data_IF_367284012435
#
_entry.id   IF_367284012435
#
_cell.length_a   1.000
_cell.length_b   1.000
_cell.length_c   1.000
_cell.angle_alpha   90.00
_cell.angle_beta   90.00
_cell.angle_gamma   90.00
#
_symmetry.space_group_name_H-M   'P 1'
#
loop_
_entity.id
_entity.type
_entity.pdbx_description
1 polymer ?
#
# COMPACT_ATOMS: atom_id res chain seq x y z
N UNK A 1 -26.15 25.91 -1.90
CA UNK A 1 -27.29 25.80 -2.89
C UNK A 1 -26.76 24.82 -3.60
N UNK A 2 -25.15 24.05 -3.27
CA UNK A 2 -25.16 22.71 -4.28
C UNK A 2 -25.16 21.72 -4.16
N UNK A 3 -26.24 21.34 -2.63
CA UNK A 3 -26.26 19.78 -2.59
C UNK A 3 -27.50 19.23 -3.36
N UNK A 4 -28.13 19.77 -4.05
CA UNK A 4 -29.54 19.49 -4.88
C UNK A 4 -28.77 18.88 -6.24
N UNK A 5 -27.91 19.05 -6.61
CA UNK A 5 -27.39 18.53 -7.69
C UNK A 5 -26.54 17.26 -7.60
N UNK A 6 -25.62 17.23 -6.85
CA UNK A 6 -25.05 16.36 -5.87
C UNK A 6 -26.25 14.64 -5.29
N UNK A 7 -27.20 14.82 -5.10
CA UNK A 7 -28.14 14.21 -4.78
C UNK A 7 -28.39 13.26 -6.08
N UNK A 8 -28.83 14.26 -7.27
CA UNK A 8 -28.98 13.41 -8.42
C UNK A 8 -27.86 12.56 -8.96
N UNK A 9 -26.87 13.77 -9.12
CA UNK A 9 -25.64 12.48 -9.56
C UNK A 9 -25.03 11.27 -9.21
N UNK A 10 -25.40 11.61 -8.23
CA UNK A 10 -25.01 10.43 -6.99
C UNK A 10 -26.31 9.10 -6.98
N UNK A 11 -26.91 9.32 -7.38
CA UNK A 11 -28.08 8.39 -7.77
C UNK A 11 -28.16 7.76 -8.81
N UNK A 12 -27.36 8.67 -9.91
CA UNK A 12 -27.25 7.99 -11.38
C UNK A 12 -26.14 7.17 -11.58
N UNK A 13 -24.80 7.64 -10.50
CA UNK A 13 -23.93 6.33 -10.32
C UNK A 13 -23.79 5.55 -9.80
N UNK A 14 -24.87 5.42 -8.53
CA UNK A 14 -25.36 4.20 -8.24
C UNK A 14 -26.04 3.76 -8.67
N UNK A 15 -26.90 3.70 -10.14
CA UNK A 15 -27.54 3.14 -11.23
C UNK A 15 -26.67 2.32 -11.81
N UNK A 16 -25.21 3.26 -12.28
CA UNK A 16 -24.25 3.05 -13.38
C UNK A 16 -23.63 1.84 -12.79
N UNK A 17 -23.22 1.52 -11.61
CA UNK A 17 -22.30 0.81 -10.50
C UNK A 17 -23.47 -0.47 -11.03
N UNK A 18 -24.10 -0.54 -10.47
CA UNK A 18 -24.99 -1.87 -10.51
C UNK A 18 -25.45 -2.84 -11.89
N UNK A 19 -25.11 -1.58 -13.13
CA UNK A 19 -25.21 -1.85 -14.61
C UNK A 19 -24.25 -2.23 -15.38
N UNK A 20 -23.55 -3.48 -15.46
CA UNK A 20 -22.72 -3.88 -16.02
C UNK A 20 -22.73 -3.68 -17.36
N UNK A 21 -24.06 -4.30 -17.42
CA UNK A 21 -24.52 -4.52 -19.06
C UNK A 21 -26.30 -4.38 -19.54
N UNK A 22 -26.62 -4.45 -18.29
CA UNK A 22 -28.24 -4.70 -18.30
C UNK A 22 -29.35 -2.98 -19.01
N UNK A 23 -29.81 -3.16 -19.88
CA UNK A 23 -30.69 -2.16 -20.00
C UNK A 23 -31.92 -1.89 -19.22
N UNK A 24 -32.10 -2.75 -18.27
CA UNK A 24 -32.99 -2.33 -17.02
C UNK A 24 -32.52 -3.11 -16.15
N UNK A 25 -33.03 -2.03 -14.75
CA UNK A 25 -32.49 -2.99 -13.13
C UNK A 25 -33.85 -3.10 -12.45
N UNK A 26 -33.86 -3.82 -11.62
CA UNK A 26 -34.82 -3.95 -11.02
C UNK A 26 -34.98 -2.86 -9.74
N UNK A 27 -35.59 -2.80 -9.53
CA UNK A 27 -36.43 -1.74 -8.86
C UNK A 27 -36.10 -2.02 -7.25
N UNK A 28 -36.32 -3.81 -6.84
CA UNK A 28 -35.47 -4.16 -5.30
C UNK A 28 -33.66 -4.01 -5.46
N UNK A 29 -33.62 -4.61 -6.06
CA UNK A 29 -31.84 -4.05 -6.49
C UNK A 29 -31.24 -2.50 -6.14
N UNK A 30 -31.99 -2.15 -7.04
CA UNK A 30 -31.31 -0.45 -6.74
C UNK A 30 -32.42 -0.16 -5.23
N UNK A 31 -32.89 -0.73 -4.94
CA UNK A 31 -33.83 -0.15 -2.91
C UNK A 31 -32.38 -0.59 -2.26
N UNK A 32 -32.01 -2.00 -2.67
CA UNK A 32 -31.06 -2.45 -1.51
C UNK A 32 -29.59 -1.66 -1.81
N UNK A 33 -29.09 -1.57 -2.70
CA UNK A 33 -28.50 -0.79 -2.89
C UNK A 33 -28.34 0.93 -2.26
N UNK A 34 -28.98 1.39 -2.33
CA UNK A 34 -29.46 2.72 -1.78
C UNK A 34 -29.40 3.33 -0.58
N UNK A 35 -30.41 1.30 0.23
CA UNK A 35 -30.17 1.27 1.77
C UNK A 35 -28.35 1.04 1.73
N UNK A 36 -27.83 0.29 1.51
CA UNK A 36 -26.42 -0.15 1.68
C UNK A 36 -25.70 0.94 1.82
N UNK A 37 -25.99 2.15 0.26
CA UNK A 37 -25.40 3.47 0.70
C UNK A 37 -25.41 4.31 1.59
N UNK A 38 -26.73 3.99 2.47
CA UNK A 38 -26.89 4.65 3.60
C UNK A 38 -27.98 5.82 3.17
N UNK A 39 -28.61 5.73 2.43
CA UNK A 39 -30.29 6.23 2.17
C UNK A 39 -30.69 5.32 3.48
N UNK A 40 -31.53 6.41 3.89
CA UNK A 40 -32.77 5.65 4.99
C UNK A 40 -33.89 5.27 3.93
N UNK A 41 -34.30 3.58 4.99
CA UNK A 41 -35.23 2.85 3.95
C UNK A 41 -36.75 3.80 3.46
N UNK A 42 -37.25 4.35 4.55
CA UNK A 42 -38.48 5.68 4.34
C UNK A 42 -38.02 5.95 2.80
N UNK A 43 -36.92 6.88 2.53
CA UNK A 43 -36.53 7.78 1.61
C UNK A 43 -36.42 6.65 0.60
N UNK A 44 -35.65 5.80 0.42
CA UNK A 44 -35.05 4.89 -0.53
C UNK A 44 -36.63 4.55 -1.32
N UNK A 45 -38.08 4.29 -0.39
CA UNK A 45 -38.90 3.87 -0.80
C UNK A 45 -39.63 4.51 -1.54
N UNK A 46 -39.46 5.95 -0.97
CA UNK A 46 -39.94 7.16 -1.70
C UNK A 46 -39.71 7.46 -3.33
N UNK A 47 -38.04 7.10 -2.83
CA UNK A 47 -37.43 7.72 -4.32
C UNK A 47 -37.67 6.24 -5.44
N UNK A 48 -37.65 5.33 -4.82
CA UNK A 48 -38.34 4.49 -6.04
C UNK A 48 -39.69 4.36 -5.82
N UNK A 49 -40.93 4.65 -5.72
CA UNK A 49 -41.70 5.46 -5.99
C UNK A 49 -41.84 6.45 -6.56
N UNK A 50 -41.20 7.43 -6.84
CA UNK A 50 -41.14 8.59 -7.72
C UNK A 50 -40.15 8.27 -9.16
N UNK A 51 -39.66 6.97 -9.00
CA UNK A 51 -38.74 6.35 -10.46
C UNK A 51 -39.67 5.80 -11.20
N UNK A 52 -40.70 4.92 -10.48
CA UNK A 52 -41.54 3.65 -10.97
C UNK A 52 -42.75 3.84 -10.83
N UNK A 53 -43.49 4.72 -11.26
CA UNK A 53 -44.82 5.16 -10.59
C UNK A 53 -45.48 4.63 -11.05
N UNK A 54 -45.63 3.43 -11.76
CA UNK A 54 -46.43 2.97 -12.73
C UNK A 54 -46.35 1.37 -11.70
N UNK A 55 -45.33 1.25 -11.16
CA UNK A 55 -44.90 -0.02 -10.16
C UNK A 55 -44.59 -1.06 -11.50
N UNK A 56 -43.65 -0.97 -12.51
CA UNK A 56 -43.25 -2.03 -13.44
C UNK A 56 -42.65 -2.90 -13.03
N UNK A 57 -41.94 -2.78 -11.78
CA UNK A 57 -40.65 -3.46 -11.08
C UNK A 57 -39.16 -3.09 -11.61
N UNK A 58 -38.84 -2.08 -12.74
CA UNK A 58 -37.60 -1.62 -13.10
C UNK A 58 -37.64 -0.68 -13.56
N UNK A 59 -35.96 -0.32 -13.50
CA UNK A 59 -35.89 1.42 -13.22
C UNK A 59 -35.08 1.62 -14.43
N UNK A 60 -34.73 2.52 -15.32
CA UNK A 60 -34.04 3.12 -16.45
C UNK A 60 -33.06 4.16 -15.76
N UNK A 61 -31.87 4.36 -16.38
CA UNK A 61 -31.24 5.97 -16.49
C UNK A 61 -31.74 6.85 -16.52
N UNK A 62 -32.84 7.04 -17.55
CA UNK A 62 -33.67 7.78 -17.65
C UNK A 62 -35.02 8.17 -16.68
N UNK A 63 -35.19 7.38 -16.17
CA UNK A 63 -36.50 7.70 -14.96
C UNK A 63 -35.94 8.49 -13.75
N UNK A 64 -34.50 7.74 -13.11
CA UNK A 64 -33.69 8.67 -12.76
C UNK A 64 -33.77 10.25 -12.71
N UNK A 65 -32.87 10.27 -14.29
CA UNK A 65 -32.67 11.62 -15.14
C UNK A 65 -34.13 12.40 -14.83
N UNK A 66 -34.76 11.77 -15.30
CA UNK A 66 -36.60 12.34 -15.41
C UNK A 66 -37.14 12.79 -13.60
N UNK A 67 -36.95 12.28 -12.89
CA UNK A 67 -37.32 12.14 -11.35
C UNK A 67 -36.74 13.35 -10.80
N UNK A 68 -35.48 13.47 -10.59
CA UNK A 68 -34.41 14.23 -10.76
C UNK A 68 -34.25 15.70 -11.31
N UNK A 69 -35.63 15.86 -12.32
CA UNK A 69 -34.94 16.85 -12.67
C UNK A 69 -33.85 17.44 -13.41
N UNK A 70 -32.99 16.29 -13.36
CA UNK A 70 -31.54 16.31 -13.64
C UNK A 70 -30.84 16.56 -15.66
N UNK A 71 -29.88 17.21 -16.09
CA UNK A 71 -29.43 17.02 -17.15
C UNK A 71 -28.39 16.42 -17.30
N UNK A 72 -28.14 14.97 -17.95
CA UNK A 72 -26.99 14.20 -18.17
C UNK A 72 -25.73 14.75 -18.77
N UNK A 73 -25.83 15.96 -19.22
CA UNK A 73 -24.51 16.96 -19.47
C UNK A 73 -24.01 18.04 -18.87
N UNK A 74 -24.96 17.70 -17.56
CA UNK A 74 -24.79 18.52 -16.24
C UNK A 74 -23.74 18.03 -15.07
N UNK A 75 -23.35 16.85 -15.23
CA UNK A 75 -22.37 15.81 -14.15
C UNK A 75 -21.46 17.05 -13.73
N UNK A 76 -21.36 17.66 -13.00
CA UNK A 76 -20.66 18.38 -12.76
C UNK A 76 -19.73 18.31 -10.87
N UNK A 77 -20.09 17.10 -10.08
CA UNK A 77 -19.48 17.11 -8.72
C UNK A 77 -18.14 16.45 -8.63
N UNK A 78 -17.78 15.49 -9.81
CA UNK A 78 -16.90 14.97 -10.20
C UNK A 78 -15.50 15.89 -11.37
N UNK A 79 -16.13 17.45 -11.82
CA UNK A 79 -15.42 18.00 -12.74
C UNK A 79 -13.85 18.54 -12.04
N UNK A 80 -13.78 18.90 -10.44
CA UNK A 80 -12.74 19.11 -10.37
C UNK A 80 -12.01 18.51 -9.36
N UNK A 81 -12.07 16.86 -9.40
CA UNK A 81 -11.41 15.94 -9.57
C UNK A 81 -9.89 15.74 -10.22
N UNK A 82 -9.05 15.80 -9.38
CA UNK A 82 -7.93 15.09 -10.34
C UNK A 82 -7.39 13.41 -9.81
N UNK A 83 -7.91 12.71 -11.04
CA UNK A 83 -7.28 11.28 -10.39
C UNK A 83 -6.10 11.15 -10.33
N UNK A 84 -5.27 10.65 -9.27
CA UNK A 84 -3.98 10.64 -9.42
C UNK A 84 -3.61 9.53 -9.84
N UNK A 85 -4.17 8.33 -9.17
CA UNK A 85 -4.04 7.12 -9.34
C UNK A 85 -5.50 5.59 -9.44
N UNK A 86 -5.97 4.38 -10.08
CA UNK A 86 -6.92 4.11 -9.72
C UNK A 86 -6.89 2.77 -10.37
N UNK A 87 -7.18 2.00 -9.77
CA UNK A 87 -7.70 0.38 -10.46
C UNK A 87 -9.08 0.04 -10.83
N UNK A 88 -10.00 0.84 -10.08
CA UNK A 88 -11.50 0.96 -9.73
C UNK A 88 -11.55 1.00 -11.06
N UNK A 89 -13.29 0.27 -11.43
CA UNK A 89 -13.94 0.36 -12.42
C UNK A 89 -14.63 2.10 -12.29
N UNK A 90 -14.79 2.36 -13.86
CA UNK A 90 -14.96 4.06 -13.50
C UNK A 90 -16.59 3.97 -12.49
N UNK A 91 -17.38 3.56 -12.67
CA UNK A 91 -18.57 3.38 -11.92
C UNK A 91 -18.04 3.48 -9.96
N UNK A 92 -17.19 2.40 -10.14
CA UNK A 92 -17.12 2.15 -8.86
C UNK A 92 -16.40 3.48 -8.19
N UNK A 93 -15.18 3.98 -9.22
CA UNK A 93 -14.36 5.02 -8.25
C UNK A 93 -15.20 6.09 -8.47
N UNK A 94 -16.41 6.34 -9.08
CA UNK A 94 -16.91 7.68 -9.24
C UNK A 94 -17.50 7.89 -8.12
N UNK A 95 -18.65 6.67 -7.40
CA UNK A 95 -19.44 6.15 -6.15
C UNK A 95 -18.74 6.73 -4.96
N UNK A 96 -17.51 5.91 -5.09
CA UNK A 96 -16.65 6.28 -3.93
C UNK A 96 -15.74 7.65 -3.58
N UNK A 97 -15.49 8.55 -5.02
CA UNK A 97 -14.80 9.68 -4.87
C UNK A 97 -16.55 10.64 -4.51
N UNK A 98 -17.52 10.57 -4.68
CA UNK A 98 -18.55 11.24 -4.52
C UNK A 98 -18.94 11.08 -3.05
N UNK A 99 -18.96 9.59 -2.39
CA UNK A 99 -18.86 9.21 -1.27
C UNK A 99 -17.88 10.07 -0.24
N UNK A 100 -16.74 10.35 -0.32
CA UNK A 100 -15.55 11.14 0.01
C UNK A 100 -15.76 12.87 -0.17
N UNK A 101 -16.40 13.10 -1.17
CA UNK A 101 -16.94 14.60 -1.49
C UNK A 101 -17.92 14.81 -0.43
N UNK A 102 -19.05 13.99 -0.65
CA UNK A 102 -20.54 14.26 0.57
C UNK A 102 -19.94 14.15 1.94
N UNK A 103 -18.93 13.07 2.40
CA UNK A 103 -18.37 13.17 3.68
C UNK A 103 -17.39 14.26 4.15
N UNK A 104 -16.59 15.63 3.01
CA UNK A 104 -15.88 15.96 3.55
C UNK A 104 -16.95 17.45 3.72
N UNK A 105 -18.25 17.51 2.79
CA UNK A 105 -18.97 18.34 2.71
C UNK A 105 -19.66 18.62 4.32
N UNK A 106 -20.10 17.46 5.08
CA UNK A 106 -21.19 17.37 6.11
C UNK A 106 -20.00 17.11 7.35
N UNK A 107 -18.90 16.58 7.52
CA UNK A 107 -18.01 16.60 8.75
C UNK A 107 -16.95 17.41 8.85
N UNK A 108 -16.99 18.37 9.72
CA UNK A 108 -15.86 18.94 9.74
C UNK A 108 -14.44 18.16 10.18
N UNK A 109 -14.70 17.41 11.62
CA UNK A 109 -13.60 16.32 11.89
C UNK A 109 -13.20 15.04 10.77
N UNK A 110 -11.72 15.31 10.18
CA UNK A 110 -11.25 14.77 9.09
C UNK A 110 -11.21 13.07 9.78
N UNK A 111 -10.76 12.97 10.95
CA UNK A 111 -11.15 11.17 11.48
C UNK A 111 -12.15 10.86 11.53
N UNK A 112 -13.27 11.29 12.11
CA UNK A 112 -14.67 10.99 11.98
C UNK A 112 -15.56 10.75 10.48
N UNK A 113 -14.48 11.76 9.28
CA UNK A 113 -15.25 11.61 8.08
C UNK A 113 -14.46 9.98 7.63
N UNK A 114 -13.13 10.00 8.29
CA UNK A 114 -12.45 8.84 7.52
C UNK A 114 -12.86 7.52 8.22
N UNK A 115 -13.43 7.49 9.21
CA UNK A 115 -14.01 6.09 9.84
C UNK A 115 -15.44 6.13 9.51
N UNK A 116 -16.23 7.30 9.20
CA UNK A 116 -17.81 7.12 8.57
C UNK A 116 -17.61 6.56 7.05
N UNK A 117 -16.26 6.97 6.19
CA UNK A 117 -16.49 6.65 4.69
C UNK A 117 -15.42 5.01 5.21
N UNK A 118 -14.67 4.61 5.78
CA UNK A 118 -14.31 3.49 5.98
C UNK A 118 -15.49 2.39 5.90
N UNK A 119 -16.53 2.41 7.06
CA UNK A 119 -17.30 1.86 7.92
C UNK A 119 -18.53 1.70 6.44
N UNK A 120 -18.37 3.05 5.96
CA UNK A 120 -19.59 2.59 4.85
C UNK A 120 -18.91 1.94 3.46
N UNK A 121 -18.07 1.94 3.32
CA UNK A 121 -16.79 0.87 2.40
C UNK A 121 -17.04 -0.53 2.55
N UNK A 122 -16.77 -0.54 3.58
CA UNK A 122 -16.86 -2.06 4.55
C UNK A 122 -18.55 -2.44 4.44
N UNK A 123 -19.22 -1.88 4.33
CA UNK A 123 -20.99 -1.96 4.48
C UNK A 123 -21.24 -2.08 2.92
N UNK A 124 -20.88 -1.54 1.77
CA UNK A 124 -21.34 -1.86 0.32
C UNK A 124 -19.99 -2.87 -0.26
N UNK A 125 -19.19 -3.07 0.18
CA UNK A 125 -18.13 -3.73 -0.68
C UNK A 125 -17.45 -4.97 0.13
N UNK A 126 -18.03 -4.92 1.48
CA UNK A 126 -16.97 -5.81 2.14
C UNK A 126 -15.47 -5.52 2.22
N UNK A 127 -15.04 -6.19 3.44
CA UNK A 127 -13.07 -5.95 3.21
C UNK A 127 -12.42 -5.38 4.24
N UNK A 128 -11.43 -5.17 4.11
CA UNK A 128 -11.06 -4.35 5.30
C UNK A 128 -10.29 -2.94 4.85
N UNK A 129 -10.70 -2.13 4.68
CA UNK A 129 -10.69 -0.63 4.11
C UNK A 129 -9.79 0.06 4.77
N UNK A 130 -8.58 0.45 3.99
CA UNK A 130 -7.94 2.07 4.54
C UNK A 130 -7.96 2.86 3.96
N UNK A 131 -8.09 4.35 4.55
CA UNK A 131 -8.65 5.16 3.80
C UNK A 131 -7.83 6.80 4.87
N UNK A 132 -7.16 7.69 3.94
CA UNK A 132 -6.49 8.59 4.05
C UNK A 132 -6.94 9.89 3.41
N UNK A 133 -5.92 11.37 4.07
CA UNK A 133 -5.97 11.87 3.44
C UNK A 133 -5.17 12.91 3.82
N UNK A 134 -4.56 13.30 3.37
CA UNK A 134 -3.06 14.34 3.26
C UNK A 134 -3.77 16.01 2.41
N UNK A 135 -2.98 16.42 3.72
CA UNK A 135 -2.95 18.04 3.42
C UNK A 135 -1.81 18.68 2.55
N UNK A 136 -0.63 17.85 2.52
CA UNK A 136 0.58 17.83 1.62
C UNK A 136 0.61 17.30 0.52
N UNK A 137 2.29 16.81 0.03
CA UNK A 137 2.79 15.51 -0.87
C UNK A 137 2.29 14.66 0.01
N UNK A 138 2.24 13.35 -0.72
CA UNK A 138 1.65 11.99 -0.35
C UNK A 138 2.71 11.25 -1.14
N UNK A 139 3.93 10.13 -0.77
CA UNK A 139 4.41 9.47 -1.70
C UNK A 139 4.25 7.97 -0.52
N UNK A 140 3.52 6.74 -1.00
CA UNK A 140 3.29 5.52 -0.73
C UNK A 140 3.13 4.16 -1.25
N UNK A 141 3.57 3.25 -0.68
CA UNK A 141 3.75 1.83 -1.78
C UNK A 141 2.81 1.02 -0.75
N UNK A 142 1.99 0.39 -1.23
CA UNK A 142 0.41 0.02 -0.77
C UNK A 142 0.19 -1.32 -1.38
N UNK A 143 -0.14 -2.41 -0.89
CA UNK A 143 -0.43 -3.92 -1.13
C UNK A 143 -2.10 -3.74 -0.79
N UNK A 144 -3.21 -4.06 -1.77
CA UNK A 144 -4.00 -3.69 -2.03
C UNK A 144 -5.15 -4.77 -2.88
N UNK A 145 -6.35 -5.12 -2.66
CA UNK A 145 -7.25 -5.82 -3.38
C UNK A 145 -7.17 -5.27 -4.99
N UNK A 146 -7.28 -5.76 -5.93
CA UNK A 146 -7.13 -5.62 -7.26
C UNK A 146 -8.48 -4.62 -7.40
N UNK A 147 -8.68 -3.38 -8.03
CA UNK A 147 -10.21 -2.95 -8.64
C UNK A 147 -10.65 -2.72 -7.11
N UNK A 148 -9.59 -1.80 -6.18
CA UNK A 148 -10.21 -1.22 -5.02
C UNK A 148 -9.28 -0.45 -4.42
N UNK A 149 -8.57 0.49 -5.33
CA UNK A 149 -7.47 1.64 -4.88
C UNK A 149 -8.14 2.74 -5.54
N UNK A 150 -8.74 3.84 -5.18
CA UNK A 150 -8.46 5.13 -5.51
C UNK A 150 -7.62 6.24 -4.81
N UNK A 151 -6.76 7.06 -5.79
CA UNK A 151 -6.44 8.27 -5.03
C UNK A 151 -6.47 9.43 -5.98
N UNK A 152 -6.85 10.13 -5.59
CA UNK A 152 -7.06 11.72 -6.09
C UNK A 152 -7.04 12.85 -5.36
N UNK A 153 -7.15 13.97 -6.13
CA UNK A 153 -6.86 15.11 -5.39
C UNK A 153 -8.29 15.88 -6.01
N UNK A 154 -8.80 16.61 -4.68
CA UNK A 154 -10.07 17.35 -4.92
C UNK A 154 -9.68 18.39 -3.86
N UNK A 155 -9.51 20.11 -4.78
CA UNK A 155 -8.87 21.07 -3.99
C UNK A 155 -7.41 21.06 -3.83
N UNK A 156 -7.34 21.58 -2.29
CA UNK A 156 -5.96 21.25 -1.52
C UNK A 156 -5.29 20.17 -1.09
N UNK A 157 -6.13 18.89 -1.06
CA UNK A 157 -6.38 17.92 -0.65
C UNK A 157 -6.33 16.56 -1.45
N UNK A 158 -5.37 15.54 -0.49
CA UNK A 158 -5.27 14.44 -1.62
C UNK A 158 -6.01 13.45 -0.30
N UNK A 159 -7.00 12.26 -1.09
CA UNK A 159 -8.19 11.70 -0.81
C UNK A 159 -7.70 9.97 -1.24
N UNK A 160 -7.76 8.74 -0.49
CA UNK A 160 -7.36 7.71 -1.08
C UNK A 160 -8.00 6.93 -0.42
N UNK A 161 -8.46 5.95 -0.70
CA UNK A 161 -8.85 4.25 -0.07
C UNK A 161 -8.62 3.28 -0.97
N UNK A 162 -8.57 2.05 -0.41
CA UNK A 162 -8.19 0.81 -0.88
C UNK A 162 -8.04 -0.10 -0.10
N UNK A 163 -8.53 -1.48 -0.30
CA UNK A 163 -9.61 -2.67 0.39
C UNK A 163 -7.68 -3.28 0.55
N UNK A 164 -7.01 -3.60 2.11
CA UNK A 164 -6.19 -4.07 2.20
C UNK A 164 -6.27 -5.63 2.05
N UNK A 165 -5.16 -6.12 1.11
CA UNK A 165 -4.94 -7.51 0.87
C UNK A 165 -4.99 -8.51 1.26
N UNK A 166 -6.22 -9.48 1.25
CA UNK A 166 -5.65 -11.18 1.41
C UNK A 166 -4.85 -11.52 1.00
N UNK A 167 -3.88 -12.29 0.98
CA UNK A 167 -2.54 -12.34 -0.17
C UNK A 167 -2.75 -13.17 -1.11
N UNK A 168 -4.36 -13.59 -1.51
CA UNK A 168 -4.46 -14.31 -2.59
C UNK A 168 -4.25 -13.86 -3.89
N UNK A 169 -4.82 -12.36 -4.10
CA UNK A 169 -4.31 -11.89 -5.31
C UNK A 169 -4.12 -10.50 -4.89
N UNK A 170 -3.11 -9.82 -4.96
CA UNK A 170 -2.67 -8.83 -4.48
C UNK A 170 -1.58 -8.15 -5.84
N UNK A 171 -2.51 -6.46 -5.81
CA UNK A 171 -1.36 -5.49 -6.33
C UNK A 171 -0.66 -5.07 -5.36
N UNK A 172 0.80 -4.91 -5.98
CA UNK A 172 1.70 -3.99 -5.43
C UNK A 172 1.99 -2.26 -6.02
N UNK A 173 1.45 -1.45 -5.72
CA UNK A 173 1.61 -0.06 -6.60
C UNK A 173 2.13 0.61 -5.41
N UNK A 174 3.31 1.74 -6.09
CA UNK A 174 3.80 3.18 -5.62
C UNK A 174 3.06 4.13 -6.79
N UNK A 175 3.17 4.89 -5.86
CA UNK A 175 2.23 6.02 -5.77
C UNK A 175 3.42 7.70 -5.44
N UNK A 176 3.46 8.66 -5.90
CA UNK A 176 4.00 9.34 -6.04
C UNK A 176 2.88 11.08 -6.60
N UNK A 177 3.18 11.90 -5.63
CA UNK A 177 2.53 12.93 -5.72
C UNK A 177 3.00 13.99 -4.83
N UNK A 178 3.90 14.83 -6.49
CA UNK A 178 4.66 16.14 -5.99
C UNK A 178 5.05 16.34 -7.55
N UNK A 179 5.50 17.86 -7.57
CA UNK A 179 5.14 18.86 -8.72
C UNK A 179 6.13 18.40 -10.21
N UNK A 180 7.08 17.40 -9.59
CA UNK A 180 7.22 17.00 -11.25
C UNK A 180 7.40 15.29 -11.65
N UNK A 181 7.16 15.30 -12.60
CA UNK A 181 7.27 13.96 -13.21
C UNK A 181 7.04 12.45 -12.33
N UNK A 182 5.65 12.24 -12.74
CA UNK A 182 5.12 10.87 -12.34
C UNK A 182 5.82 9.50 -13.38
N UNK A 183 6.62 8.60 -12.49
CA UNK A 183 6.73 6.84 -13.11
C UNK A 183 6.48 5.68 -12.34
N UNK A 184 5.68 5.53 -13.65
CA UNK A 184 4.69 4.18 -13.02
C UNK A 184 5.70 2.89 -13.17
N UNK A 185 5.46 2.28 -12.14
CA UNK A 185 5.23 0.43 -12.21
C UNK A 185 4.13 -0.41 -11.28
N UNK A 186 3.10 -0.91 -12.43
CA UNK A 186 2.47 -1.69 -11.52
C UNK A 186 3.06 -3.39 -11.85
N UNK A 187 3.08 -4.19 -10.61
CA UNK A 187 3.47 -5.49 -10.75
C UNK A 187 2.62 -6.30 -10.02
N UNK A 188 1.71 -6.65 -10.91
CA UNK A 188 0.92 -8.37 -10.90
C UNK A 188 1.83 -8.97 -10.32
N UNK A 189 1.66 -9.86 -9.65
CA UNK A 189 2.37 -11.34 -8.97
C UNK A 189 1.25 -12.37 -9.14
N UNK A 190 1.21 -13.17 -10.12
CA UNK A 190 0.34 -14.63 -10.06
C UNK A 190 1.40 -15.47 -9.64
N UNK A 191 0.28 -16.02 -8.24
CA UNK A 191 1.07 -17.11 -7.44
C UNK A 191 0.03 -18.14 -7.87
N UNK A 192 0.18 -18.93 -8.89
CA UNK A 192 -0.09 -20.29 -9.15
C UNK A 192 0.55 -20.84 -8.67
N UNK A 193 0.97 -21.68 -8.04
CA UNK A 193 1.85 -23.05 -8.07
C UNK A 193 0.90 -23.87 -7.31
N UNK A 194 0.20 -24.19 -8.01
CA UNK A 194 -0.92 -26.08 -7.86
C UNK A 194 -1.23 -26.71 -8.84
N UNK A 195 -1.08 -27.84 -9.76
CA UNK A 195 -0.64 -28.36 -10.64
C UNK A 195 -2.11 -28.33 -11.52
N UNK A 196 -1.97 -28.09 -12.95
CA UNK A 196 -2.92 -28.39 -14.28
C UNK A 196 -2.36 -29.69 -14.53
N UNK A 197 -2.87 -30.46 -14.68
CA UNK A 197 -2.36 -31.72 -15.19
C UNK A 197 -2.97 -31.81 -16.89
N UNK A 198 -1.96 -31.89 -18.13
CA UNK A 198 -2.58 -32.10 -19.35
C UNK A 198 -4.02 -32.94 -19.82
N UNK A 199 -5.08 -32.45 -19.60
CA UNK A 199 -6.41 -32.54 -20.51
C UNK A 199 -7.67 -31.52 -20.42
N UNK A 200 -7.45 -30.42 -21.10
CA UNK A 200 -8.49 -29.65 -21.83
C UNK A 200 -8.07 -28.55 -22.04
N UNK A 201 -7.02 -28.47 -23.09
CA UNK A 201 -7.16 -27.28 -24.18
C UNK A 201 -7.11 -27.82 -25.93
N UNK A 202 -8.76 -27.33 -25.90
CA UNK A 202 -9.25 -27.48 -27.70
C UNK A 202 -9.53 -25.86 -27.60
N UNK A 203 -8.68 -25.32 -28.32
CA UNK A 203 -9.13 -23.70 -28.87
C UNK A 203 -8.33 -23.66 -29.96
N UNK A 204 -9.37 -23.20 -31.80
CA UNK A 204 -8.26 -23.55 -32.67
C UNK A 204 -7.47 -22.75 -32.64
N UNK A 205 -7.14 -23.01 -34.29
CA UNK A 205 -5.49 -22.86 -34.96
C UNK A 205 -6.18 -21.13 -35.66
N UNK A 206 -5.37 -20.22 -35.44
CA UNK A 206 -5.20 -19.05 -36.28
C UNK A 206 -3.81 -18.12 -35.49
N UNK A 207 -2.27 -18.03 -35.34
CA UNK A 207 -1.39 -17.30 -35.74
C UNK A 207 0.02 -18.25 -35.66
N UNK A 208 0.25 -18.95 -37.07
CA UNK A 208 1.60 -19.05 -37.33
C UNK A 208 2.66 -17.98 -37.85
N UNK A 209 3.03 -17.38 -37.10
CA UNK A 209 4.44 -16.94 -37.68
C UNK A 209 6.13 -17.54 -37.16
N UNK A 210 7.17 -18.48 -37.67
CA UNK A 210 7.82 -19.07 -37.41
C UNK A 210 9.65 -18.17 -36.86
N UNK A 211 9.82 -18.18 -35.75
CA UNK A 211 11.70 -18.28 -35.80
C UNK A 211 12.58 -18.89 -35.42
N UNK A 212 12.76 -19.87 -35.46
CA UNK A 212 14.24 -21.05 -34.95
C UNK A 212 14.89 -20.55 -34.58
N UNK A 213 16.16 -20.61 -33.71
CA UNK A 213 17.43 -20.47 -33.76
C UNK A 213 17.58 -21.75 -32.94
N UNK A 214 18.24 -22.69 -33.41
CA UNK A 214 19.23 -23.65 -32.90
C UNK A 214 20.12 -23.34 -31.55
N UNK A 215 20.35 -24.41 -30.09
CA UNK A 215 21.06 -23.83 -29.54
C UNK A 215 22.47 -25.11 -29.48
N UNK A 216 23.32 -24.84 -28.83
CA UNK A 216 23.76 -25.56 -28.71
C UNK A 216 24.38 -26.02 -27.12
N UNK A 217 24.44 -26.76 -26.49
CA UNK A 217 24.59 -27.21 -25.46
C UNK A 217 25.41 -26.53 -23.82
N UNK A 218 25.25 -26.56 -23.15
CA UNK A 218 26.18 -26.43 -21.94
C UNK A 218 25.97 -25.58 -20.51
N UNK A 219 25.03 -25.94 -19.46
CA UNK A 219 24.84 -25.51 -17.97
C UNK A 219 24.85 -24.26 -17.78
N UNK A 220 23.69 -23.91 -17.39
CA UNK A 220 23.13 -23.09 -15.57
C UNK A 220 21.87 -22.74 -15.88
N UNK A 221 21.38 -23.43 -14.98
CA UNK A 221 19.96 -22.48 -14.73
C UNK A 221 19.80 -21.37 -14.24
N UNK A 222 19.50 -20.19 -14.59
CA UNK A 222 19.38 -19.18 -14.10
C UNK A 222 18.83 -18.47 -15.15
N UNK A 223 17.66 -18.80 -15.52
CA UNK A 223 16.28 -17.70 -16.61
C UNK A 223 14.78 -17.77 -16.33
N UNK A 224 14.90 -16.55 -14.85
CA UNK A 224 13.53 -15.85 -14.83
C UNK A 224 13.71 -15.15 -16.61
N UNK A 225 12.40 -15.54 -17.26
CA UNK A 225 11.83 -14.73 -18.56
C UNK A 225 11.31 -13.31 -17.84
N UNK A 226 12.55 -12.51 -18.56
CA UNK A 226 12.09 -11.20 -18.76
C UNK A 226 11.77 -11.03 -20.57
N UNK A 227 10.36 -10.88 -20.65
CA UNK A 227 9.77 -10.16 -21.37
C UNK A 227 9.75 -8.46 -21.03
N UNK A 228 11.33 -8.11 -21.07
CA UNK A 228 11.10 -6.62 -21.18
C UNK A 228 12.28 -5.88 -22.37
N UNK A 229 11.36 -5.52 -23.26
CA UNK A 229 11.94 -4.77 -24.44
C UNK A 229 13.07 -3.84 -24.09
N UNK A 230 13.71 -4.20 -23.38
CA UNK A 230 14.74 -2.79 -23.03
C UNK A 230 15.73 -3.05 -21.95
N UNK A 231 16.98 -3.91 -23.03
CA UNK A 231 18.06 -4.18 -21.98
C UNK A 231 18.71 -3.30 -21.31
N UNK A 232 18.86 -2.02 -21.48
CA UNK A 232 19.27 -0.95 -20.93
C UNK A 232 18.75 -0.49 -19.12
N UNK A 233 17.28 -1.17 -19.07
CA UNK A 233 16.64 -1.19 -17.84
C UNK A 233 17.30 -2.41 -17.05
N UNK A 234 17.63 -3.32 -17.66
CA UNK A 234 18.26 -4.50 -16.96
C UNK A 234 19.67 -4.35 -16.54
N UNK A 235 20.57 -3.68 -17.09
CA UNK A 235 21.60 -2.89 -17.08
C UNK A 235 21.78 -1.88 -15.47
N UNK A 236 20.18 -0.96 -15.51
CA UNK A 236 20.36 0.32 -14.78
C UNK A 236 20.37 -0.58 -13.21
N UNK A 237 18.95 -2.04 -13.07
CA UNK A 237 19.27 -2.77 -12.18
C UNK A 237 20.06 -3.17 -11.36
N UNK A 238 21.01 -3.78 -12.18
CA UNK A 238 22.39 -4.47 -12.00
C UNK A 238 22.84 -3.54 -11.33
N UNK A 239 23.21 -2.20 -12.06
CA UNK A 239 23.98 -1.34 -11.86
C UNK A 239 23.66 -0.47 -10.34
N UNK A 240 22.52 -0.25 -10.21
CA UNK A 240 21.62 0.59 -8.85
C UNK A 240 22.07 -1.31 -7.83
N UNK A 241 21.84 -2.19 -8.04
CA UNK A 241 22.23 -3.45 -7.05
C UNK A 241 24.10 -2.87 -6.14
N UNK A 242 24.75 -2.88 -7.41
CA UNK A 242 26.28 -2.66 -6.88
C UNK A 242 26.39 -1.52 -6.50
N UNK A 243 25.80 -0.31 -7.24
CA UNK A 243 25.88 0.57 -6.01
C UNK A 243 25.08 0.76 -5.12
N UNK A 244 24.15 -0.20 -4.63
CA UNK A 244 23.53 -0.59 -3.08
C UNK A 244 24.13 -0.94 -2.17
N UNK A 245 25.18 -1.99 -2.83
CA UNK A 245 26.34 -2.57 -1.53
C UNK A 245 27.26 -1.75 -1.47
N UNK A 246 27.86 -0.43 -2.52
CA UNK A 246 29.22 0.35 -2.57
C UNK A 246 28.94 1.46 -0.87
N UNK A 247 28.11 1.71 -0.70
CA UNK A 247 27.81 3.25 -0.21
C UNK A 247 27.70 2.75 1.76
N UNK A 248 27.89 1.71 1.73
CA UNK A 248 27.87 1.69 3.63
C UNK A 248 29.27 1.38 3.99
N UNK A 249 30.37 2.24 3.57
CA UNK A 249 31.66 2.04 3.77
C UNK A 249 31.98 2.87 5.32
N UNK A 250 30.79 2.77 6.29
CA UNK A 250 31.04 3.65 7.81
C UNK A 250 30.77 2.19 8.51
N UNK A 251 31.50 1.98 8.98
CA UNK A 251 31.33 0.83 10.43
C UNK A 251 30.18 1.05 11.53
N UNK A 252 29.10 0.44 11.81
CA UNK A 252 28.08 0.69 12.83
C UNK A 252 28.16 1.42 13.76
N UNK A 253 27.85 2.44 14.68
CA UNK A 253 27.82 2.79 15.82
C UNK A 253 27.58 1.75 16.93
N UNK A 254 28.64 1.82 17.93
CA UNK A 254 28.17 0.66 19.17
C UNK A 254 27.02 0.47 19.28
N UNK A 255 26.04 1.39 19.35
CA UNK A 255 24.70 1.79 19.93
C UNK A 255 23.35 1.26 18.82
N UNK A 256 24.27 1.10 18.11
CA UNK A 256 23.41 0.68 16.68
C UNK A 256 23.82 -1.14 16.75
N UNK A 257 24.53 -1.18 17.20
CA UNK A 257 25.18 -2.77 17.24
C UNK A 257 24.30 -3.81 18.51
N UNK A 258 24.87 -2.53 19.70
CA UNK A 258 23.95 -3.23 20.90
C UNK A 258 22.39 -3.23 20.61
N UNK A 259 21.68 -2.09 20.25
CA UNK A 259 20.11 -1.99 19.60
C UNK A 259 20.04 -3.11 19.15
N UNK A 260 20.52 -3.86 17.62
CA UNK A 260 20.16 -5.07 17.26
C UNK A 260 20.44 -6.27 17.73
N UNK A 261 21.29 -6.10 18.79
CA UNK A 261 21.64 -7.36 19.50
C UNK A 261 20.63 -7.51 20.45
N UNK A 262 20.01 -6.58 21.17
CA UNK A 262 19.33 -6.13 22.37
C UNK A 262 17.72 -6.70 21.50
N UNK A 263 17.83 -6.38 20.32
CA UNK A 263 16.14 -6.99 19.88
C UNK A 263 16.13 -8.41 19.62
N UNK A 264 17.17 -8.54 18.89
CA UNK A 264 17.37 -10.44 18.80
C UNK A 264 17.51 -11.59 20.24
N UNK A 265 18.22 -10.38 21.39
CA UNK A 265 18.23 -11.75 22.46
C UNK A 265 16.91 -11.08 23.42
N UNK A 266 16.02 -10.30 23.36
CA UNK A 266 14.01 -10.42 23.47
C UNK A 266 13.63 -12.18 23.78
N UNK A 267 14.16 -12.89 22.87
CA UNK A 267 13.94 -14.38 22.88
C UNK A 267 15.33 -15.35 23.54
N UNK A 268 16.69 -14.42 23.74
CA UNK A 268 17.22 -15.73 24.39
C UNK A 268 18.34 -15.20 25.26
N UNK A 269 19.00 -15.81 25.96
CA UNK A 269 20.15 -15.02 26.69
C UNK A 269 21.28 -14.68 26.66
N UNK A 270 21.60 -15.37 25.38
CA UNK A 270 23.01 -15.19 24.28
C UNK A 270 22.53 -16.06 22.70
N UNK A 271 23.29 -15.05 21.79
CA UNK A 271 23.36 -14.91 20.39
C UNK A 271 24.08 -15.34 19.84
N UNK A 272 24.21 -17.26 19.05
CA UNK A 272 24.78 -17.50 18.09
C UNK A 272 25.22 -16.64 17.42
N UNK A 273 26.76 -16.65 17.27
CA UNK A 273 27.66 -15.30 15.90
C UNK A 273 26.77 -15.65 14.95
N UNK A 274 26.71 -16.71 14.46
CA UNK A 274 25.93 -17.19 13.15
C UNK A 274 24.25 -16.57 13.19
N UNK A 275 23.80 -16.18 13.94
CA UNK A 275 22.57 -15.70 14.05
C UNK A 275 22.37 -13.99 14.19
N UNK A 276 23.30 -13.52 14.97
CA UNK A 276 23.86 -12.02 14.52
C UNK A 276 23.85 -11.90 13.50
N UNK A 277 25.21 -12.93 12.87
CA UNK A 277 24.88 -12.24 11.21
C UNK A 277 24.81 -12.00 10.30
N UNK A 278 23.60 -13.06 9.99
CA UNK A 278 22.62 -13.23 9.44
C UNK A 278 21.41 -12.50 10.04
N UNK A 279 21.17 -11.75 10.61
CA UNK A 279 20.62 -10.45 11.51
C UNK A 279 21.34 -9.62 11.14
N UNK A 280 22.51 -8.86 11.00
CA UNK A 280 23.09 -8.15 10.35
C UNK A 280 22.75 -7.99 8.83
N UNK A 281 23.24 -8.89 8.06
CA UNK A 281 22.95 -9.11 6.78
C UNK A 281 21.59 -8.72 6.48
N UNK A 282 20.75 -8.88 6.97
CA UNK A 282 19.01 -8.79 6.90
C UNK A 282 18.91 -7.21 7.29
N UNK A 283 20.09 -6.48 7.96
CA UNK A 283 19.47 -5.28 8.26
C UNK A 283 20.96 -4.01 7.26
N UNK A 284 20.98 -4.72 6.19
CA UNK A 284 21.64 -4.65 4.64
C UNK A 284 23.41 -4.06 5.05
N UNK A 285 24.02 -4.38 6.22
CA UNK A 285 25.30 -5.00 6.19
C UNK A 285 25.70 -5.78 4.81
N UNK A 286 26.85 -5.64 4.23
CA UNK A 286 27.10 -6.71 3.50
C UNK A 286 27.98 -8.03 4.03
N UNK A 287 28.44 -8.97 3.21
CA UNK A 287 28.55 -10.12 3.82
C UNK A 287 29.67 -10.27 4.56
N UNK A 288 30.72 -10.05 4.21
CA UNK A 288 32.19 -9.31 4.32
C UNK A 288 32.56 -8.45 6.09
N UNK A 289 31.61 -7.60 5.31
CA UNK A 289 31.58 -6.37 7.34
C UNK A 289 30.70 -7.14 7.86
N UNK A 290 29.66 -8.37 7.61
CA UNK A 290 29.30 -8.46 8.83
C UNK A 290 30.28 -9.74 9.12
N UNK A 291 31.10 -10.61 8.46
CA UNK A 291 32.10 -11.21 8.66
C UNK A 291 32.82 -10.58 9.70
N UNK A 292 33.46 -9.90 9.24
CA UNK A 292 34.32 -9.16 9.72
C UNK A 292 34.32 -8.53 11.16
N UNK A 293 32.69 -7.83 11.23
CA UNK A 293 32.36 -7.38 12.99
C UNK A 293 32.43 -8.79 13.53
N UNK A 294 31.23 -9.78 13.37
CA UNK A 294 31.36 -10.77 13.62
C UNK A 294 32.43 -11.55 14.26
N UNK A 295 33.53 -11.80 13.69
CA UNK A 295 34.97 -12.19 13.74
C UNK A 295 35.56 -11.66 14.81
N UNK A 296 35.53 -10.43 14.79
CA UNK A 296 36.37 -9.58 16.04
C UNK A 296 35.46 -9.54 17.59
N UNK A 297 34.22 -9.30 17.13
CA UNK A 297 32.96 -9.69 18.64
C UNK A 297 33.47 -11.41 19.16
N UNK A 298 33.03 -12.10 18.24
CA UNK A 298 33.60 -13.49 18.83
C UNK A 298 34.60 -13.57 18.61
N UNK A 299 35.05 -14.31 19.84
CA UNK A 299 36.43 -14.47 20.69
C UNK A 299 36.99 -16.15 20.50
N UNK A 300 36.32 -16.58 19.41
CA UNK A 300 36.06 -18.28 19.10
C UNK A 300 35.56 -18.63 19.95
N UNK A 301 34.83 -18.17 20.39
CA UNK A 301 33.07 -18.82 21.87
C UNK A 301 32.19 -19.70 19.92
N UNK A 302 31.74 -18.74 19.63
CA UNK A 302 30.64 -18.80 18.85
C UNK A 302 29.75 -18.50 19.21
N UNK A 303 29.37 -17.30 20.18
CA UNK A 303 28.52 -16.73 20.84
C UNK A 303 28.92 -15.43 20.89
N UNK A 304 28.14 -14.54 21.00
CA UNK A 304 28.60 -12.98 20.98
C UNK A 304 27.92 -12.76 22.61
N UNK A 305 28.45 -12.14 23.25
CA UNK A 305 27.36 -11.53 24.41
C UNK A 305 27.60 -10.33 24.52
N UNK A 306 26.52 -9.22 25.09
CA UNK A 306 26.11 -8.02 24.73
C UNK A 306 27.52 -6.95 25.29
N UNK A 307 28.33 -7.44 25.90
CA UNK A 307 29.40 -7.17 26.31
C UNK A 307 30.69 -7.05 25.87
N UNK A 308 30.38 -7.89 24.40
CA UNK A 308 31.54 -7.62 23.93
C UNK A 308 31.25 -6.81 22.41
N UNK A 309 30.21 -6.07 22.34
CA UNK A 309 29.15 -5.27 21.31
C UNK A 309 30.12 -3.92 21.44
N UNK A 310 30.53 -3.73 22.53
CA UNK A 310 31.38 -2.50 23.43
C UNK A 310 32.79 -2.31 23.42
N UNK A 311 33.27 -1.38 23.60
CA UNK A 311 34.82 -1.72 23.98
C UNK A 311 35.04 -1.45 25.89
N UNK A 312 35.52 -2.21 26.41
CA UNK A 312 35.54 -2.54 28.05
C UNK A 312 35.34 -1.41 28.57
N UNK A 313 35.87 -0.23 28.65
CA UNK A 313 35.70 1.79 29.06
C UNK A 313 34.48 1.91 28.35
N UNK A 314 33.58 1.74 27.39
CA UNK A 314 32.35 2.23 26.66
C UNK A 314 31.03 1.55 27.49
N UNK A 315 30.33 1.94 28.72
CA UNK A 315 29.05 2.26 28.66
C UNK A 315 28.51 2.31 27.66
N UNK A 316 27.58 1.57 26.98
CA UNK A 316 26.53 1.58 26.05
C UNK A 316 25.45 2.33 26.52
N UNK A 317 25.21 3.49 26.15
CA UNK A 317 23.92 4.57 26.42
C UNK A 317 22.80 3.49 25.99
N UNK A 318 22.11 3.14 26.41
CA UNK A 318 20.93 2.71 26.21
C UNK A 318 19.88 3.66 25.20
N UNK A 319 20.04 4.85 25.04
CA UNK A 319 19.62 6.39 24.14
C UNK A 319 20.44 6.23 23.01
N UNK A 320 19.94 5.68 22.12
CA UNK A 320 20.15 6.14 20.45
C UNK A 320 20.60 7.43 20.03
N UNK A 321 21.29 8.01 19.76
CA UNK A 321 21.43 9.51 19.74
C UNK A 321 21.04 10.06 17.91
N UNK A 322 21.33 9.11 16.88
CA UNK A 322 20.51 8.95 15.94
C UNK A 322 18.71 8.96 15.92
N UNK A 323 17.84 8.90 16.77
CA UNK A 323 16.88 9.05 17.13
C UNK A 323 16.30 10.54 17.92
N UNK A 324 16.78 11.17 18.56
CA UNK A 324 16.74 12.20 19.57
C UNK A 324 15.89 13.04 18.27
N UNK A 325 16.13 13.27 17.19
CA UNK A 325 14.69 13.89 16.57
C UNK A 325 13.72 13.42 15.95
N UNK A 326 13.01 12.28 16.64
CA UNK A 326 12.41 11.35 15.92
C UNK A 326 10.84 12.07 17.37
N UNK A 327 9.88 11.97 16.59
CA UNK A 327 8.92 12.03 17.61
C UNK A 327 7.87 10.43 17.05
N UNK A 328 7.73 9.98 17.50
CA UNK A 328 6.16 8.69 17.74
C UNK A 328 5.45 9.64 17.77
N UNK A 329 4.31 9.22 16.71
CA UNK A 329 3.20 10.30 16.41
C UNK A 329 2.10 8.92 16.75
N UNK A 330 2.16 7.24 16.53
CA UNK A 330 1.17 5.96 17.10
C UNK A 330 2.39 5.39 16.75
N UNK A 331 2.20 4.44 17.62
CA UNK A 331 2.66 2.97 17.17
C UNK A 331 2.00 1.99 18.23
N UNK A 332 1.52 0.83 17.61
CA UNK A 332 1.76 -0.64 18.27
C UNK A 332 3.01 -1.56 18.43
N UNK A 333 3.46 -1.21 17.90
CA UNK A 333 5.27 -2.38 17.79
C UNK A 333 5.38 -2.21 19.01
N UNK A 334 6.31 -3.17 19.22
CA UNK A 334 7.25 -3.45 20.33
C UNK A 334 8.81 -1.87 19.90
N UNK A 335 9.15 -1.61 21.44
CA UNK A 335 9.83 -0.66 21.05
C UNK A 335 11.50 -1.35 20.44
N UNK A 336 11.50 -2.18 20.64
CA UNK A 336 13.32 -2.42 19.34
C UNK A 336 12.54 -2.93 18.19
N UNK A 337 11.70 -3.46 17.86
CA UNK A 337 11.47 -3.19 15.94
C UNK A 337 11.17 -1.80 15.54
N UNK A 338 10.50 -1.21 16.60
CA UNK A 338 10.03 0.52 16.01
C UNK A 338 11.73 1.30 16.14
N UNK A 339 12.45 1.36 17.14
CA UNK A 339 13.50 1.79 17.44
C UNK A 339 14.32 1.25 15.99
N UNK A 340 14.16 0.26 15.55
CA UNK A 340 15.31 -0.54 14.25
C UNK A 340 15.02 -0.12 12.87
N UNK A 341 13.21 0.17 12.97
CA UNK A 341 12.86 0.57 11.82
C UNK A 341 13.52 2.31 11.42
N UNK A 342 13.30 2.90 12.19
CA UNK A 342 14.03 4.56 12.88
C UNK A 342 14.88 4.66 12.22
N UNK A 343 15.80 3.98 12.77
CA UNK A 343 17.36 3.82 12.97
C UNK A 343 17.76 3.38 10.94
N UNK A 344 16.87 2.63 10.56
CA UNK A 344 17.28 2.52 8.63
C UNK A 344 16.33 3.48 8.22
N UNK A 345 15.44 4.30 8.60
CA UNK A 345 14.97 5.61 7.74
C UNK A 345 15.58 6.39 7.82
N UNK A 346 16.57 6.57 8.90
CA UNK A 346 17.44 7.83 8.95
C UNK A 346 18.86 7.30 8.33
N UNK A 347 19.30 6.42 7.88
CA UNK A 347 20.05 5.81 6.80
C UNK A 347 19.90 5.94 5.59
N UNK A 348 18.54 5.52 5.12
CA UNK A 348 18.09 5.73 3.80
C UNK A 348 17.96 7.17 3.38
N UNK A 349 17.34 8.11 4.52
CA UNK A 349 17.32 9.51 4.27
C UNK A 349 18.77 10.14 3.96
N UNK A 350 19.76 9.99 5.08
CA UNK A 350 21.39 9.99 4.92
C UNK A 350 21.86 9.94 2.64
N UNK A 351 21.11 8.80 2.24
CA UNK A 351 21.71 8.33 0.89
C UNK A 351 20.99 9.20 -0.14
N UNK A 352 20.33 10.13 -0.01
CA UNK A 352 19.84 11.40 -0.44
C UNK A 352 19.06 11.01 -2.41
N UNK A 353 18.72 9.76 -2.18
CA UNK A 353 18.04 9.47 -3.43
C UNK A 353 16.40 9.88 -3.38
N UNK A 354 15.95 9.78 -4.52
CA UNK A 354 14.23 10.21 -4.51
C UNK A 354 13.44 9.55 -3.44
N UNK A 355 12.50 10.11 -3.28
CA UNK A 355 11.44 9.61 -2.34
C UNK A 355 10.63 8.63 -2.78
N UNK A 356 10.89 8.20 -3.88
CA UNK A 356 10.33 6.68 -4.32
C UNK A 356 11.41 6.00 -3.69
N UNK A 357 12.47 5.78 -4.55
CA UNK A 357 13.69 4.78 -4.06
C UNK A 357 13.72 5.01 -2.74
N UNK A 358 13.49 6.08 -1.88
CA UNK A 358 13.38 5.56 -0.60
C UNK A 358 12.17 4.82 0.10
N UNK A 359 11.29 4.79 -0.61
CA UNK A 359 9.81 4.05 0.01
C UNK A 359 10.39 2.76 -0.37
N UNK A 360 10.77 2.17 -1.79
CA UNK A 360 11.62 1.28 -2.59
C UNK A 360 11.98 -0.37 -1.57
N UNK A 361 13.38 1.31 -1.18
CA UNK A 361 14.53 0.85 -0.11
C UNK A 361 13.59 -0.04 1.56
N UNK A 362 12.85 0.85 1.93
CA UNK A 362 12.27 0.80 3.37
C UNK A 362 11.77 -0.07 2.75
N UNK A 363 10.36 -0.73 2.24
CA UNK A 363 9.60 -1.78 2.26
C UNK A 363 10.17 -3.29 1.91
N UNK A 364 11.46 -3.09 1.13
CA UNK A 364 12.09 -4.36 0.63
C UNK A 364 12.82 -4.56 1.52
N UNK A 365 13.34 -3.63 2.51
CA UNK A 365 14.27 -4.12 3.88
C UNK A 365 13.40 -4.71 5.04
N UNK A 366 12.52 -3.85 5.01
CA UNK A 366 11.12 -4.32 5.80
C UNK A 366 10.53 -6.11 5.93
N UNK A 367 10.44 -6.16 4.52
CA UNK A 367 9.87 -7.57 3.88
C UNK A 367 11.36 -8.67 4.16
N UNK A 368 12.38 -8.41 3.68
CA UNK A 368 13.34 -9.43 4.04
C UNK A 368 13.65 -9.61 5.56
N UNK A 369 13.71 -8.49 6.53
CA UNK A 369 13.95 -8.55 7.85
C UNK A 369 12.50 -9.25 8.60
N UNK A 370 11.56 -8.84 8.52
CA UNK A 370 9.96 -8.77 9.09
C UNK A 370 9.04 -10.14 8.65
N UNK A 371 9.36 -10.92 7.21
CA UNK A 371 8.65 -11.07 6.54
C UNK A 371 7.60 -9.78 5.11
N UNK A 372 7.27 -10.64 4.37
CA UNK A 372 5.95 -9.94 3.84
C UNK A 372 4.70 -8.84 3.74
N UNK A 373 4.79 -7.83 3.14
CA UNK A 373 3.13 -7.92 3.63
C UNK A 373 2.98 -5.92 3.92
N UNK A 374 4.14 -5.77 4.02
CA UNK A 374 4.28 -4.42 4.55
C UNK A 374 3.99 -3.16 3.32
N UNK A 375 3.14 -2.27 4.47
CA UNK A 375 3.18 -0.66 3.30
C UNK A 375 3.73 -0.15 4.18
N UNK A 376 4.29 1.13 3.02
CA UNK A 376 5.55 2.45 3.52
C UNK A 376 4.63 3.76 2.82
N UNK A 377 4.34 4.50 3.86
CA UNK A 377 4.34 5.71 3.13
C UNK A 377 5.16 7.11 4.07
N UNK A 378 5.44 8.01 3.10
CA UNK A 378 5.38 9.41 3.59
C UNK A 378 5.00 10.75 3.28
N UNK A 379 4.81 11.72 3.94
CA UNK A 379 4.01 12.90 3.50
C UNK A 379 4.47 14.29 4.34
N UNK A 380 4.41 15.26 3.47
CA UNK A 380 4.78 16.56 4.12
C UNK A 380 3.14 16.92 4.65
N UNK A 381 3.28 17.31 5.55
CA UNK A 381 1.94 18.20 6.38
C UNK A 381 0.94 17.57 6.75
N UNK A 382 0.08 17.83 6.83
CA UNK A 382 -1.02 17.45 7.72
C UNK A 382 -1.34 16.09 7.35
N UNK A 383 -1.59 14.71 7.91
CA UNK A 383 -2.03 13.83 7.26
C UNK A 383 -3.07 12.91 8.40
N UNK A 384 -3.88 12.03 7.93
CA UNK A 384 -5.27 11.69 8.74
C UNK A 384 -5.05 9.97 7.80
N UNK A 385 -5.29 9.07 8.51
CA UNK A 385 -5.36 7.85 8.39
C UNK A 385 -6.20 7.47 9.29
N UNK A 386 -7.37 6.53 8.72
CA UNK A 386 -7.61 5.01 9.55
C UNK A 386 -7.17 3.87 8.74
N UNK A 387 -6.70 2.83 9.04
CA UNK A 387 -5.65 1.89 8.54
C UNK A 387 -6.69 0.61 9.03
N UNK A 388 -6.66 -0.70 8.41
CA UNK A 388 -6.56 -1.88 8.73
C UNK A 388 -5.67 -2.66 8.73
N UNK A 389 -4.71 -2.76 10.03
CA UNK A 389 -3.59 -3.36 9.77
C UNK A 389 -3.47 -4.68 11.00
N UNK A 390 -1.86 -5.71 10.65
CA UNK A 390 -1.70 -6.67 11.86
C UNK A 390 -1.41 -6.09 13.25
N UNK A 391 -1.87 -6.15 14.06
CA UNK A 391 -1.22 -5.96 15.22
C UNK A 391 -0.35 -6.02 15.74
N UNK A 392 0.07 -5.10 16.14
CA UNK A 392 2.23 -5.12 16.54
C UNK A 392 3.01 -4.62 15.33
N UNK A 393 2.32 -4.19 14.34
CA UNK A 393 3.21 -3.90 13.33
C UNK A 393 3.23 -2.52 12.37
N UNK A 394 2.46 -1.45 13.02
CA UNK A 394 2.06 -0.22 13.17
C UNK A 394 2.59 1.07 13.61
N UNK A 395 3.89 1.77 12.74
CA UNK A 395 4.72 3.12 13.95
C UNK A 395 4.06 3.85 12.17
N UNK A 396 3.76 4.78 13.11
CA UNK A 396 4.14 6.33 12.33
C UNK A 396 4.94 7.15 13.23
N UNK A 397 5.49 7.92 12.57
CA UNK A 397 6.68 9.23 13.58
C UNK A 397 6.82 10.13 12.27
N UNK A 398 7.53 11.26 13.00
CA UNK A 398 7.70 12.22 12.34
C UNK A 398 9.25 12.56 12.38
N UNK A 399 10.12 12.43 10.81
CA UNK A 399 11.11 13.10 11.22
C UNK A 399 11.65 14.69 10.05
N UNK A 400 12.68 15.29 10.81
CA UNK A 400 12.55 16.66 9.93
C UNK A 400 11.40 16.91 8.90
N UNK A 401 10.00 17.26 9.91
CA UNK A 401 9.25 17.98 9.10
C UNK A 401 8.43 16.95 8.75
N UNK A 402 8.81 15.72 7.97
CA UNK A 402 8.20 14.72 7.17
C UNK A 402 7.91 13.78 8.06
N UNK A 403 6.37 13.36 7.82
CA UNK A 403 5.53 11.94 8.67
C UNK A 403 6.45 10.89 7.83
N UNK A 404 6.65 9.44 8.44
CA UNK A 404 6.60 7.72 8.00
C UNK A 404 5.98 7.40 8.81
N UNK A 405 5.46 6.62 7.69
CA UNK A 405 4.09 5.55 8.65
C UNK A 405 4.51 4.01 7.69
N UNK A 406 4.54 3.25 8.48
CA UNK A 406 4.68 1.56 8.00
C UNK A 406 4.00 0.94 8.97
N UNK A 407 3.17 0.03 7.96
CA UNK A 407 2.47 -1.19 8.60
C UNK A 407 2.26 -2.42 7.92
N UNK A 408 2.24 -3.58 8.75
CA UNK A 408 1.64 -5.04 7.65
C UNK A 408 0.37 -5.17 7.62
N UNK A 409 -0.29 -5.40 6.12
CA UNK A 409 -1.24 -5.78 5.92
C UNK A 409 -2.12 -7.42 6.57
N UNK A 410 -2.79 -7.18 7.08
CA UNK A 410 -3.15 -8.66 8.23
C UNK A 410 -3.36 -10.14 6.98
N UNK A 411 -2.57 -10.96 7.42
CA UNK A 411 -2.80 -12.32 7.03
C UNK A 411 -3.55 -12.93 7.69
N UNK A 412 -5.03 -13.16 6.59
CA UNK A 412 -5.83 -13.87 7.30
C UNK A 412 -5.37 -15.18 6.06
N UNK A 413 -4.83 -16.08 6.76
CA UNK A 413 -4.66 -17.31 6.60
C UNK A 413 -6.07 -17.94 7.07
N UNK A 414 -7.06 -18.19 6.21
CA UNK A 414 -8.09 -19.33 6.74
C UNK A 414 -7.52 -20.32 6.32
N UNK A 415 -7.78 -20.98 7.94
CA UNK A 415 -7.62 -22.30 8.15
C UNK A 415 -8.92 -23.14 7.30
#
# INVERSE_FOLDING_TARGET
>A
METASYNAEKLIHFYDELREDKAKLSTSVYYDHLVKWGTSPEKATSLIRMMDPKNTGYLTRNDICRTMNFNLQSLRALRDIEIIKTDMSPSKRDSVALLFLELASRTVKKESMLRQLKERLEIVYGGDWSCFISAGHYWSICIHNPGTNLVFKYRDHIYGAFESGKLRLIGIEAFLCGAQSLSFITLTSSCDKDALTEEDLVLPADFVEKQAFNLPDGEDAAQICCQVSDVRACARAHTSFRQHQKNMAVEPSPEKLVHFYDELTEAQASIPTRSYKEFLIKWGYDAEQADRLCSRLDKGTGVIHRKDLCKPNEIPSNTLPALRDIQILNSDMNQKQAESIMLYVVDVIRRKKSKKDQLEDLKKRLEEVYGRGWNCYMTDGKFYSVCSHEAGTSLVFLLNEMVYGVFRTPYTSKH
#
